data_IF_375633586029
#
_entry.id   IF_375633586029
#
_cell.length_a   1.000
_cell.length_b   1.000
_cell.length_c   1.000
_cell.angle_alpha   90.00
_cell.angle_beta   90.00
_cell.angle_gamma   90.00
#
_symmetry.space_group_name_H-M   'P 1'
#
loop_
_entity.id
_entity.type
_entity.pdbx_description
1 polymer ?
#
# COMPACT_ATOMS: atom_id res chain seq x y z
N UNK A 1 -1.21 -6.47 -4.18
CA UNK A 1 -1.99 -7.61 -3.87
C UNK A 1 -2.21 -8.21 -2.36
N UNK A 2 -3.48 -8.00 -1.97
CA UNK A 2 -4.36 -8.50 -0.29
C UNK A 2 -5.46 -9.30 -0.41
N UNK A 3 -5.80 -9.66 0.72
CA UNK A 3 -7.04 -10.29 0.65
C UNK A 3 -8.05 -8.78 0.61
N UNK A 4 -9.39 -9.22 0.26
CA UNK A 4 -10.33 -8.24 0.30
C UNK A 4 -10.60 -7.65 1.56
N UNK A 5 -10.43 -6.30 1.83
CA UNK A 5 -11.30 -5.75 3.33
C UNK A 5 -11.18 -4.23 2.95
N UNK A 6 -12.34 -3.89 3.48
CA UNK A 6 -12.34 -2.61 3.35
C UNK A 6 -11.60 -1.59 3.79
N UNK A 7 -10.80 -2.20 4.93
CA UNK A 7 -9.82 -1.07 5.90
C UNK A 7 -8.44 -1.33 5.32
N UNK A 8 -8.29 -1.92 4.14
CA UNK A 8 -6.53 -2.35 3.78
C UNK A 8 -6.53 -1.31 3.44
N UNK A 9 -7.21 -0.11 2.81
CA UNK A 9 -6.69 1.03 2.04
C UNK A 9 -6.31 1.99 2.97
N UNK A 10 -6.98 2.13 4.16
CA UNK A 10 -6.61 2.77 5.55
C UNK A 10 -5.61 2.19 6.46
N UNK A 11 -5.37 0.76 6.43
CA UNK A 11 -4.24 0.42 6.72
C UNK A 11 -2.90 0.55 6.86
N UNK A 12 -2.92 0.18 4.99
CA UNK A 12 -1.76 0.61 4.13
C UNK A 12 -1.33 1.93 4.32
N UNK A 13 -2.31 3.05 4.19
CA UNK A 13 -2.22 4.15 4.22
C UNK A 13 -1.30 4.73 5.60
N UNK A 14 -2.12 3.87 6.96
CA UNK A 14 -1.43 4.38 8.44
C UNK A 14 -0.22 3.94 8.46
N UNK A 15 0.63 2.95 7.49
CA UNK A 15 1.59 2.01 7.66
C UNK A 15 2.73 3.05 6.68
N UNK A 16 2.54 3.39 5.65
CA UNK A 16 2.87 4.40 4.92
C UNK A 16 3.35 5.77 4.87
N UNK A 17 2.26 6.57 5.39
CA UNK A 17 2.29 7.81 5.71
C UNK A 17 3.27 8.06 6.54
N UNK A 18 4.00 7.61 7.92
CA UNK A 18 5.23 8.12 8.51
C UNK A 18 6.59 7.61 7.59
N UNK A 19 6.12 6.79 6.80
CA UNK A 19 7.97 6.89 5.75
C UNK A 19 7.81 7.70 4.72
N UNK A 20 6.56 7.62 4.16
CA UNK A 20 6.19 8.84 2.96
C UNK A 20 6.27 10.37 3.16
N UNK A 21 5.59 10.62 4.36
CA UNK A 21 5.28 12.16 4.78
C UNK A 21 4.12 13.01 3.97
N UNK A 22 3.86 12.48 2.88
CA UNK A 22 3.12 13.25 1.95
C UNK A 22 2.52 12.20 1.27
N UNK A 23 1.78 11.53 2.11
CA UNK A 23 0.81 9.74 1.39
C UNK A 23 -0.33 10.76 0.83
N UNK A 24 -1.14 10.98 0.18
CA UNK A 24 -2.45 12.00 -0.25
C UNK A 24 -3.25 10.70 -0.56
N UNK A 25 -4.38 10.84 0.19
CA UNK A 25 -5.30 9.84 -0.38
C UNK A 25 -6.06 9.44 -1.87
N UNK A 26 -5.20 11.23 -2.75
CA UNK A 26 -5.83 10.94 -4.20
C UNK A 26 -4.64 9.97 -4.95
N UNK A 27 -3.70 9.75 -4.17
CA UNK A 27 -2.60 8.63 -4.53
C UNK A 27 -2.74 7.01 -4.58
N UNK A 28 -3.54 6.95 -3.85
CA UNK A 28 -4.01 5.30 -3.86
C UNK A 28 -5.21 5.22 -4.64
N UNK A 29 -5.34 4.19 -5.72
CA UNK A 29 -6.11 3.75 -5.95
C UNK A 29 -6.27 2.55 -5.42
N UNK A 30 -7.40 2.16 -5.48
CA UNK A 30 -8.00 0.86 -5.18
C UNK A 30 -8.55 -0.25 -6.23
N UNK A 31 -8.44 -0.42 -6.18
CA UNK A 31 -8.86 -1.74 -7.66
C UNK A 31 -9.39 -3.23 -6.91
N UNK A 32 -10.75 -3.45 -6.87
CA UNK A 32 -11.40 -4.47 -6.43
C UNK A 32 -11.40 -5.64 -7.49
N UNK A 33 -10.80 -6.54 -7.41
CA UNK A 33 -10.30 -7.76 -8.41
C UNK A 33 -12.14 -8.30 -8.74
N UNK A 34 -12.54 -9.05 -10.02
CA UNK A 34 -13.63 -9.51 -10.20
C UNK A 34 -13.82 -10.36 -9.54
N UNK A 35 -13.35 -11.09 -8.79
CA UNK A 35 -13.93 -11.99 -8.51
C UNK A 35 -14.11 -11.90 -6.63
N UNK A 36 -14.12 -10.73 -6.00
CA UNK A 36 -14.42 -10.13 -4.85
C UNK A 36 -13.12 -11.04 -3.71
N UNK A 37 -11.63 -11.48 -4.11
CA UNK A 37 -11.77 -12.17 -3.05
C UNK A 37 -9.99 -11.39 -2.92
N UNK A 38 -9.55 -10.57 -3.97
CA UNK A 38 -8.48 -10.08 -3.62
C UNK A 38 -8.60 -8.24 -3.63
N UNK A 39 -7.95 -7.17 -3.17
CA UNK A 39 -7.52 -6.03 -3.90
C UNK A 39 -6.12 -5.88 -4.26
N UNK A 40 -5.93 -5.13 -5.16
CA UNK A 40 -5.19 -4.29 -5.90
C UNK A 40 -5.30 -3.25 -5.43
N UNK A 41 -4.02 -2.83 -4.61
CA UNK A 41 -3.83 -1.25 -4.37
C UNK A 41 -2.59 -0.33 -5.10
N UNK A 42 -2.84 0.47 -6.11
CA UNK A 42 -2.01 1.49 -6.05
C UNK A 42 -1.16 2.40 -5.84
N UNK A 43 -0.29 2.52 -5.12
CA UNK A 43 0.77 3.53 -4.09
C UNK A 43 1.28 4.73 -5.37
N UNK A 44 0.71 5.94 -5.31
CA UNK A 44 2.09 6.74 -5.84
C UNK A 44 2.77 7.71 -4.78
N UNK A 45 3.50 7.26 -4.83
CA UNK A 45 4.61 7.83 -3.60
C UNK A 45 5.75 8.62 -4.01
N UNK A 46 6.27 9.63 -3.95
CA UNK A 46 7.35 10.87 -4.28
C UNK A 46 8.91 9.81 -2.85
N UNK A 47 9.61 9.02 -3.98
CA UNK A 47 10.49 8.44 -3.06
C UNK A 47 11.97 9.71 -3.47
N UNK A 48 12.14 10.13 -2.16
CA UNK A 48 13.48 10.98 -2.19
C UNK A 48 14.82 10.13 -1.98
N UNK A 49 14.57 8.98 -1.13
CA UNK A 49 15.51 8.65 -1.26
C UNK A 49 15.59 6.67 -1.34
N UNK A 50 16.28 6.42 -1.74
CA UNK A 50 15.93 4.63 -1.92
C UNK A 50 15.80 4.34 -0.79
N UNK A 51 16.51 4.41 0.51
CA UNK A 51 16.36 3.70 1.66
C UNK A 51 14.46 3.96 2.31
N UNK A 52 14.14 5.29 1.91
CA UNK A 52 12.86 5.53 1.93
C UNK A 52 11.83 4.41 0.81
N UNK A 53 12.10 4.29 -0.27
CA UNK A 53 11.54 3.10 -1.02
C UNK A 53 11.51 1.79 -0.40
N UNK A 54 12.50 1.57 -0.07
CA UNK A 54 13.35 0.28 0.81
C UNK A 54 12.12 -0.10 1.49
N UNK A 55 11.97 0.95 2.88
CA UNK A 55 11.43 0.72 4.03
C UNK A 55 9.84 0.57 3.79
N UNK A 56 9.16 1.47 2.96
CA UNK A 56 7.78 1.12 2.30
C UNK A 56 7.73 -0.20 1.82
N UNK A 57 8.11 -0.40 0.89
CA UNK A 57 8.64 -1.91 0.83
C UNK A 57 8.72 -3.11 1.02
N UNK A 58 9.67 -2.81 2.23
CA UNK A 58 9.80 -3.88 3.67
C UNK A 58 8.45 -3.85 4.01
N UNK A 59 7.53 -2.69 5.02
CA UNK A 59 7.15 -2.63 5.33
C UNK A 59 5.64 -3.00 4.77
N UNK A 60 5.33 -2.89 4.00
CA UNK A 60 4.05 -3.21 2.96
C UNK A 60 4.65 -5.31 2.81
N UNK A 61 5.73 -5.24 2.55
CA UNK A 61 5.90 -7.38 2.31
C UNK A 61 5.84 -7.81 3.24
N UNK A 62 6.24 -7.27 4.83
CA UNK A 62 6.10 -7.40 5.91
C UNK A 62 4.55 -7.62 6.68
N UNK A 63 3.61 -7.19 6.12
CA UNK A 63 2.70 -6.64 6.62
C UNK A 63 1.60 -7.81 6.42
N UNK A 64 0.46 -8.49 7.38
CA UNK A 64 0.21 -9.74 6.96
C UNK A 64 -0.79 -9.51 6.36
N UNK A 65 -1.48 -8.43 5.90
CA UNK A 65 -2.60 -8.27 4.71
C UNK A 65 -2.04 -8.47 3.35
N UNK A 66 -0.71 -8.25 3.36
CA UNK A 66 0.04 -7.74 1.55
C UNK A 66 0.46 -9.12 1.35
N UNK A 67 -0.23 -9.83 0.17
CA UNK A 67 0.30 -11.27 -0.60
C UNK A 67 1.18 -10.88 -1.60
N UNK A 68 1.57 -10.03 -2.02
CA UNK A 68 2.50 -9.48 -2.93
C UNK A 68 2.25 -7.94 -3.52
N UNK A 69 3.37 -7.85 -3.40
CA UNK A 69 3.86 -6.50 -3.56
C UNK A 69 4.84 -6.56 -4.88
N UNK A 70 4.51 -5.28 -6.04
CA UNK A 70 4.81 -5.31 -7.25
C UNK A 70 5.23 -3.81 -7.67
#
# INVERSE_FOLDING_TARGET
MGEWREDFSAEIQRAVLPLSGQLSPERIEVRESSGGKYLSLTLLLEAHSQEQLDAVYRTLTSHPWVKVVL
#
